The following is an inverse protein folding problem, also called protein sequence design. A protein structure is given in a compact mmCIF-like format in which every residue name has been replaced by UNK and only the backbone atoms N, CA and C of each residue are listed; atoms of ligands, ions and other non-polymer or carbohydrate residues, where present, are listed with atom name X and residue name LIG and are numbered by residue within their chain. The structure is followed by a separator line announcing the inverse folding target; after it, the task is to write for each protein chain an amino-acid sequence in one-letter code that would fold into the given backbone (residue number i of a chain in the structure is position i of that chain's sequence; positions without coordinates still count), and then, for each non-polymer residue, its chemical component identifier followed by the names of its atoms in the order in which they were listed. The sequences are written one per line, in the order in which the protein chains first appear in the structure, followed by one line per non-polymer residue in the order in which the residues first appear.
data_IF_823238356339
#
_entry.id   IF_823238356339
#
_cell.length_a   1.000
_cell.length_b   1.000
_cell.length_c   1.000
_cell.angle_alpha   90.00
_cell.angle_beta   90.00
_cell.angle_gamma   90.00
#
_symmetry.space_group_name_H-M   'P 1'
#
loop_
_entity.id
_entity.type
_entity.pdbx_description
1 polymer ?
#
# COMPACT_ATOMS: atom_id res chain seq x y z
N UNK A 1 -21.58 11.55 3.11
CA UNK A 1 -21.25 12.25 1.82
C UNK A 1 -20.48 12.86 1.59
N UNK A 2 -19.35 13.95 2.65
CA UNK A 2 -18.55 14.25 2.53
C UNK A 2 -16.95 14.33 3.74
N UNK A 3 -16.14 14.24 3.54
CA UNK A 3 -14.99 14.36 3.97
C UNK A 3 -15.21 15.24 4.85
N UNK A 4 -15.11 15.62 6.50
CA UNK A 4 -14.76 16.71 7.11
C UNK A 4 -13.80 17.49 7.42
N UNK A 5 -12.60 16.90 7.02
CA UNK A 5 -11.30 17.85 6.56
C UNK A 5 -11.14 18.60 5.42
N UNK A 6 -11.79 17.99 4.23
CA UNK A 6 -11.25 18.62 2.65
C UNK A 6 -12.65 19.56 2.52
N UNK A 7 -13.94 19.28 2.49
CA UNK A 7 -15.11 19.42 2.36
C UNK A 7 -15.39 18.75 0.79
N UNK A 8 -14.37 17.48 0.44
CA UNK A 8 -14.71 16.78 -0.76
C UNK A 8 -15.90 16.11 -0.25
N UNK A 9 -16.29 14.81 -1.72
CA UNK A 9 -17.29 14.13 -1.61
C UNK A 9 -15.99 12.98 -0.46
N UNK A 10 -16.44 11.85 0.10
CA UNK A 10 -16.15 10.94 0.83
C UNK A 10 -15.86 9.71 -0.32
N UNK A 11 -15.10 8.80 0.02
CA UNK A 11 -14.58 7.38 -0.32
C UNK A 11 -16.14 6.59 -0.77
N UNK A 12 -17.49 6.57 0.11
CA UNK A 12 -18.56 6.22 -0.07
C UNK A 12 -19.20 6.78 -1.45
N UNK A 13 -19.43 8.14 -1.10
CA UNK A 13 -20.23 8.87 -2.45
C UNK A 13 -19.61 9.22 -4.02
N UNK A 14 -18.10 9.05 -3.54
CA UNK A 14 -17.61 9.03 -4.84
C UNK A 14 -17.76 7.39 -5.65
N UNK A 15 -17.84 6.17 -4.57
CA UNK A 15 -18.50 5.05 -5.35
C UNK A 15 -19.39 4.78 -5.52
N UNK A 16 -20.04 5.42 -4.81
CA UNK A 16 -21.94 5.68 -5.70
C UNK A 16 -21.70 6.44 -6.89
N UNK A 17 -21.08 7.29 -7.08
CA UNK A 17 -21.14 7.69 -8.21
C UNK A 17 -20.46 7.13 -9.20
N UNK A 18 -19.54 6.74 -9.23
CA UNK A 18 -18.32 5.65 -10.05
C UNK A 18 -19.23 4.70 -10.17
N UNK A 19 -20.01 3.87 -9.35
CA UNK A 19 -21.07 3.01 -9.92
C UNK A 19 -22.14 3.60 -11.01
N UNK A 20 -22.78 4.46 -10.75
CA UNK A 20 -23.78 4.89 -11.94
C UNK A 20 -23.05 5.51 -13.21
N UNK A 21 -22.04 5.69 -13.06
CA UNK A 21 -21.11 6.25 -14.16
C UNK A 21 -20.97 4.71 -15.18
N UNK A 22 -20.33 3.44 -14.39
CA UNK A 22 -20.28 2.66 -14.77
C UNK A 22 -21.68 1.78 -15.78
N UNK A 23 -22.71 2.30 -14.99
CA UNK A 23 -24.01 1.34 -14.98
C UNK A 23 -24.79 2.21 -16.46
N UNK A 24 -24.24 3.78 -16.52
CA UNK A 24 -25.17 4.46 -17.45
C UNK A 24 -24.04 4.86 -18.76
N UNK A 25 -22.66 4.05 -18.62
CA UNK A 25 -22.01 4.07 -19.75
C UNK A 25 -22.36 3.59 -21.26
N UNK A 26 -22.14 4.26 -22.26
CA UNK A 26 -22.58 3.57 -23.45
C UNK A 26 -21.29 3.13 -24.46
N UNK A 27 -21.33 2.22 -25.30
CA UNK A 27 -20.46 1.96 -26.02
C UNK A 27 -19.52 2.88 -26.73
N UNK A 28 -20.30 4.24 -27.16
CA UNK A 28 -19.52 5.38 -27.39
C UNK A 28 -19.03 6.33 -26.62
N UNK A 29 -19.49 6.06 -25.43
CA UNK A 29 -19.08 7.16 -24.10
C UNK A 29 -17.66 6.60 -23.07
N UNK A 30 -16.78 7.20 -23.12
CA UNK A 30 -15.28 6.71 -22.68
C UNK A 30 -15.08 8.16 -21.74
N UNK A 31 -14.89 7.32 -20.03
CA UNK A 31 -14.80 8.66 -18.98
C UNK A 31 -13.48 7.73 -18.51
N UNK A 32 -12.97 8.58 -17.41
CA UNK A 32 -11.51 8.34 -16.91
C UNK A 32 -11.53 8.20 -15.38
N UNK A 33 -11.21 7.31 -14.74
CA UNK A 33 -10.63 7.08 -13.42
C UNK A 33 -9.39 7.43 -13.37
N UNK A 34 -9.25 8.69 -12.69
CA UNK A 34 -7.64 8.93 -11.82
C UNK A 34 -7.74 8.63 -10.52
N UNK A 35 -6.41 8.11 -9.77
CA UNK A 35 -6.65 7.21 -8.57
C UNK A 35 -5.35 8.12 -8.35
N UNK A 36 -5.17 9.28 -6.97
CA UNK A 36 -4.21 9.77 -6.82
C UNK A 36 -3.57 9.30 -5.18
N UNK A 37 -2.40 9.40 -4.92
CA UNK A 37 -1.79 9.23 -3.40
C UNK A 37 -0.43 10.13 -4.04
N UNK A 38 -0.43 11.41 -2.49
CA UNK A 38 0.77 12.01 -2.15
C UNK A 38 1.69 11.72 -1.84
N UNK A 39 3.14 11.68 -2.45
CA UNK A 39 4.10 10.98 -2.18
C UNK A 39 4.84 11.80 -1.52
N UNK A 40 5.60 11.07 -0.46
CA UNK A 40 5.64 11.12 1.23
C UNK A 40 5.18 12.04 1.74
N UNK A 41 3.37 12.17 1.83
CA UNK A 41 2.66 12.36 3.01
C UNK A 41 3.22 12.28 4.54
N UNK A 42 3.52 11.08 4.71
CA UNK A 42 3.79 10.40 6.02
C UNK A 42 5.13 11.77 6.47
N UNK A 43 6.25 11.54 5.71
CA UNK A 43 7.09 12.66 5.83
C UNK A 43 7.07 14.07 6.67
N UNK A 44 5.69 14.61 6.19
CA UNK A 44 5.54 16.13 6.48
C UNK A 44 4.49 15.65 8.14
N UNK A 45 4.07 14.65 8.04
CA UNK A 45 3.60 14.19 9.26
C UNK A 45 4.31 14.00 10.66
N UNK A 46 5.29 12.89 10.13
CA UNK A 46 6.11 12.47 11.18
C UNK A 46 7.17 14.24 11.48
N UNK A 47 7.53 14.99 10.18
CA UNK A 47 8.42 16.19 10.61
C UNK A 47 7.65 17.20 11.63
N UNK A 48 6.21 17.51 11.20
CA UNK A 48 5.83 18.74 11.47
C UNK A 48 4.51 18.37 12.38
N UNK A 49 4.18 17.00 12.57
CA UNK A 49 2.94 16.80 13.38
C UNK A 49 1.39 16.63 12.51
N UNK A 50 0.39 16.32 12.49
CA UNK A 50 -0.67 16.33 11.62
C UNK A 50 -1.88 17.36 11.69
N UNK A 51 -1.20 18.07 12.54
CA UNK A 51 -1.73 19.77 11.78
C UNK A 51 -1.59 20.10 10.35
N UNK A 52 0.09 19.86 10.28
CA UNK A 52 0.84 20.48 9.00
C UNK A 52 0.05 19.42 7.90
N UNK A 53 0.17 17.72 7.91
CA UNK A 53 -0.44 17.11 6.99
C UNK A 53 -2.11 17.67 6.75
N UNK A 54 -2.90 17.97 8.11
CA UNK A 54 -4.02 18.36 7.37
C UNK A 54 -3.91 19.56 6.57
N UNK A 55 -3.42 20.92 6.88
CA UNK A 55 -3.07 22.02 6.08
C UNK A 55 -2.58 21.38 4.88
N UNK A 56 -2.06 20.59 4.39
CA UNK A 56 -1.29 20.32 3.36
C UNK A 56 -2.67 19.78 2.70
N UNK A 57 -3.26 18.93 3.42
CA UNK A 57 -4.42 18.30 2.32
C UNK A 57 -5.27 19.16 2.04
N UNK A 58 -5.62 20.48 2.72
CA UNK A 58 -6.82 21.41 2.16
C UNK A 58 -5.88 22.04 1.16
N UNK A 59 -5.04 22.73 1.18
CA UNK A 59 -4.34 23.25 0.32
C UNK A 59 -3.69 22.39 -1.21
N UNK A 60 -3.62 21.17 -0.90
CA UNK A 60 -3.76 20.13 -2.34
C UNK A 60 -5.41 20.33 -3.06
N UNK A 61 -6.60 20.28 -1.93
CA UNK A 61 -7.71 19.44 -2.70
C UNK A 61 -7.63 21.18 -3.04
N UNK A 62 -7.43 22.25 -2.79
CA UNK A 62 -7.87 23.34 -3.51
C UNK A 62 -7.18 23.50 -4.90
N UNK A 63 -6.13 23.30 -4.49
CA UNK A 63 -5.25 22.99 -5.91
C UNK A 63 -5.76 22.11 -7.21
N UNK A 64 -6.15 20.69 -6.76
CA UNK A 64 -6.79 19.80 -7.45
C UNK A 64 -7.97 20.63 -8.38
N UNK A 65 -8.63 20.83 -7.09
CA UNK A 65 -9.90 21.38 -7.93
C UNK A 65 -10.00 22.79 -8.69
N UNK A 66 -8.92 23.58 -8.57
CA UNK A 66 -9.09 24.52 -9.50
C UNK A 66 -9.36 24.48 -11.01
N UNK A 67 -8.64 23.11 -11.82
CA UNK A 67 -8.29 22.59 -12.77
C UNK A 67 -9.32 21.59 -13.14
N UNK A 68 -10.23 21.27 -12.52
CA UNK A 68 -11.34 20.16 -12.73
C UNK A 68 -12.86 21.32 -13.17
N UNK A 69 -13.31 20.33 -14.18
CA UNK A 69 -14.69 21.01 -15.22
C UNK A 69 -15.94 21.03 -13.90
N UNK A 70 -16.89 21.63 -13.81
CA UNK A 70 -17.85 21.24 -13.07
C UNK A 70 -18.88 19.97 -12.78
N UNK A 71 -18.13 19.34 -13.98
CA UNK A 71 -18.96 18.23 -14.04
C UNK A 71 -17.82 16.79 -13.83
N UNK A 72 -16.53 17.28 -13.39
CA UNK A 72 -15.69 16.58 -13.04
C UNK A 72 -16.30 16.19 -11.94
N UNK A 73 -15.72 14.81 -10.86
CA UNK A 73 -16.06 14.80 -9.74
C UNK A 73 -14.20 14.48 -9.17
N UNK A 74 -14.19 15.53 -7.89
CA UNK A 74 -13.04 15.02 -6.62
C UNK A 74 -13.56 14.72 -5.41
N UNK A 75 -12.87 13.80 -4.95
CA UNK A 75 -13.12 12.92 -3.39
C UNK A 75 -12.15 12.89 -2.71
N UNK A 76 -12.05 12.93 -1.64
CA UNK A 76 -10.32 12.40 -0.75
C UNK A 76 -11.49 10.67 0.03
N UNK A 77 -10.52 9.60 -0.77
CA UNK A 77 -10.74 8.27 -0.29
C UNK A 77 -9.99 7.86 0.59
N UNK A 78 -9.20 8.53 1.49
CA UNK A 78 -8.73 8.48 2.74
C UNK A 78 -7.44 9.61 3.17
N UNK A 79 -6.64 9.22 4.25
CA UNK A 79 -4.96 9.34 4.47
C UNK A 79 -4.43 10.61 3.38
N UNK A 80 -4.10 10.20 2.39
CA UNK A 80 -3.34 11.30 1.30
C UNK A 80 -4.21 10.94 -0.14
N UNK A 81 -4.96 10.01 -0.29
CA UNK A 81 -5.72 9.22 -1.53
C UNK A 81 -6.48 10.05 -1.53
N UNK A 82 -6.77 10.58 -3.12
CA UNK A 82 -7.76 11.37 -3.98
C UNK A 82 -7.97 9.99 -5.28
N UNK A 83 -9.64 10.51 -4.79
CA UNK A 83 -10.27 9.52 -6.21
C UNK A 83 -10.78 10.99 -7.44
N UNK A 84 -10.38 10.92 -8.68
CA UNK A 84 -10.61 12.02 -9.66
C UNK A 84 -11.96 11.04 -10.48
N UNK A 85 -13.14 11.63 -11.24
CA UNK A 85 -13.70 11.03 -12.08
C UNK A 85 -14.08 11.84 -13.17
N UNK A 86 -13.18 11.66 -14.58
CA UNK A 86 -13.14 12.25 -15.56
C UNK A 86 -14.34 12.24 -16.42
N UNK A 87 -15.46 12.80 -16.51
CA UNK A 87 -16.65 12.44 -16.96
C UNK A 87 -16.63 13.33 -18.67
N UNK A 88 -17.06 11.91 -19.75
CA UNK A 88 -16.85 11.90 -21.08
C UNK A 88 -14.90 12.35 -21.90
N UNK A 89 -14.13 12.02 -21.35
CA UNK A 89 -13.00 12.00 -21.17
C UNK A 89 -12.20 10.98 -21.90
N UNK A 90 -11.66 11.42 -23.66
CA UNK A 90 -10.92 10.08 -23.55
C UNK A 90 -9.46 9.70 -22.94
N UNK A 91 -9.10 8.57 -23.09
CA UNK A 91 -8.05 8.52 -22.29
C UNK A 91 -6.69 9.67 -22.49
N UNK A 92 -6.33 9.99 -23.94
CA UNK A 92 -5.21 11.03 -23.94
C UNK A 92 -5.73 12.29 -23.78
N UNK A 93 -6.96 13.07 -23.64
CA UNK A 93 -7.60 14.51 -22.70
C UNK A 93 -6.97 13.55 -21.23
N UNK A 94 -7.52 12.61 -21.04
CA UNK A 94 -7.71 12.46 -19.18
C UNK A 94 -5.88 12.23 -18.76
N UNK A 95 -4.84 11.49 -19.68
CA UNK A 95 -3.65 11.92 -19.35
C UNK A 95 -2.64 12.98 -19.84
N UNK A 96 -3.35 13.88 -20.13
CA UNK A 96 -2.95 15.69 -19.91
C UNK A 96 -3.61 16.00 -18.66
N UNK A 97 -4.68 16.19 -18.68
CA UNK A 97 -5.27 16.47 -17.43
C UNK A 97 -4.72 15.75 -16.23
N UNK A 98 -4.04 14.42 -16.14
CA UNK A 98 -3.79 13.72 -14.78
C UNK A 98 -1.97 14.42 -14.50
N UNK A 99 -1.58 14.51 -16.05
CA UNK A 99 0.12 15.15 -15.96
C UNK A 99 0.20 16.85 -15.49
N UNK A 100 -0.83 17.50 -15.48
CA UNK A 100 -1.48 18.91 -15.62
C UNK A 100 -1.61 18.58 -13.91
N UNK A 101 -2.35 17.83 -13.48
CA UNK A 101 -2.19 18.04 -12.02
C UNK A 101 -1.20 17.44 -11.28
N UNK A 102 -0.64 16.55 -12.19
CA UNK A 102 0.93 15.75 -11.17
C UNK A 102 1.56 17.23 -11.44
N UNK A 103 2.11 18.01 -12.25
CA UNK A 103 2.73 19.24 -12.51
C UNK A 103 1.89 20.20 -11.36
N UNK A 104 0.68 20.52 -11.40
CA UNK A 104 0.46 21.06 -9.98
C UNK A 104 1.03 20.91 -9.19
N UNK A 105 1.05 19.77 -8.43
CA UNK A 105 1.55 19.69 -7.29
C UNK A 105 3.06 19.48 -6.78
N UNK A 106 3.83 19.30 -8.04
CA UNK A 106 5.48 18.82 -8.23
C UNK A 106 6.20 20.59 -7.89
N UNK A 107 5.08 21.23 -8.62
CA UNK A 107 5.45 22.69 -8.57
C UNK A 107 4.79 23.32 -7.19
N UNK A 108 4.10 23.04 -6.84
CA UNK A 108 3.52 23.60 -5.49
C UNK A 108 4.64 23.54 -3.84
N UNK A 109 4.58 24.67 -3.37
CA UNK A 109 5.63 24.70 -2.31
C UNK A 109 4.34 25.10 -0.98
N UNK A 110 4.83 23.39 -0.37
CA UNK A 110 3.80 23.97 0.86
C UNK A 110 4.95 24.70 1.99
N UNK A 111 4.04 25.77 2.20
CA UNK A 111 4.95 26.48 3.69
C UNK A 111 4.66 26.25 4.90
N UNK A 112 5.28 25.63 5.93
CA UNK A 112 4.68 25.52 7.77
C UNK A 112 5.68 25.88 8.53
N UNK A 113 5.39 26.87 9.15
CA UNK A 113 6.36 27.88 9.60
C UNK A 113 7.84 28.05 8.93
N UNK A 114 8.66 28.03 9.54
CA UNK A 114 9.80 27.93 8.73
C UNK A 114 10.66 27.01 7.94
N UNK A 115 9.82 26.08 7.46
CA UNK A 115 10.13 24.85 6.62
C UNK A 115 9.04 25.03 5.42
N UNK A 116 9.81 24.82 3.84
CA UNK A 116 9.25 24.63 2.72
C UNK A 116 9.51 23.53 2.10
N UNK A 117 8.66 22.62 2.01
CA UNK A 117 8.48 20.82 1.15
C UNK A 117 7.93 21.06 0.32
N UNK A 118 8.51 20.11 -0.75
CA UNK A 118 8.19 19.91 -2.16
C UNK A 118 7.35 18.24 -1.97
N UNK A 119 6.22 18.40 -2.51
CA UNK A 119 5.40 16.83 -2.68
C UNK A 119 5.13 16.34 -4.03
N UNK A 120 5.61 15.49 -4.22
CA UNK A 120 4.68 14.81 -5.54
C UNK A 120 3.53 14.22 -5.60
N UNK A 121 2.97 13.85 -6.73
CA UNK A 121 1.39 12.69 -6.71
C UNK A 121 1.63 11.66 -7.78
N UNK A 122 1.72 10.39 -6.89
CA UNK A 122 1.69 9.24 -7.98
C UNK A 122 -0.06 8.94 -8.59
N UNK A 123 0.12 9.09 -9.82
CA UNK A 123 -1.33 8.75 -10.59
C UNK A 123 -2.19 7.71 -11.26
N UNK A 124 -2.84 6.41 -10.94
CA UNK A 124 -2.86 5.49 -11.83
C UNK A 124 -4.72 6.35 -12.80
N UNK A 125 -4.13 5.90 -13.85
CA UNK A 125 -5.28 6.46 -14.64
C UNK A 125 -5.72 5.00 -15.35
N UNK A 126 -7.63 5.37 -15.25
CA UNK A 126 -8.25 3.61 -16.04
C UNK A 126 -9.30 4.24 -16.89
N UNK A 127 -9.58 4.03 -18.17
CA UNK A 127 -9.95 4.24 -18.85
C UNK A 127 -11.57 3.76 -19.05
N UNK A 128 -12.85 4.50 -18.68
CA UNK A 128 -13.35 3.75 -18.50
C UNK A 128 -14.61 3.43 -19.46
N UNK A 129 -14.69 2.45 -19.93
CA UNK A 129 -15.51 1.60 -21.16
C UNK A 129 -16.50 1.04 -21.04
N UNK A 130 -17.40 0.92 -21.62
CA UNK A 130 -19.03 -0.20 -21.60
C UNK A 130 -18.82 -1.36 -21.00
N UNK A 131 -17.45 -1.98 -21.70
CA UNK A 131 -16.71 -2.95 -21.25
C UNK A 131 -16.29 -3.52 -19.82
N UNK A 132 -16.31 -2.30 -18.78
CA UNK A 132 -15.23 -2.57 -17.72
C UNK A 132 -16.65 -3.16 -16.61
N UNK A 133 -15.74 -4.21 -16.20
CA UNK A 133 -16.02 -5.18 -15.25
C UNK A 133 -16.66 -4.57 -13.64
N UNK A 134 -17.53 -3.57 -13.26
CA UNK A 134 -17.96 -3.59 -12.21
C UNK A 134 -17.11 -2.31 -11.58
N UNK A 135 -17.59 -2.13 -10.44
CA UNK A 135 -16.85 -0.91 -9.51
C UNK A 135 -16.06 -1.18 -8.72
N UNK A 136 -15.50 -2.50 -8.29
CA UNK A 136 -14.76 -2.95 -7.56
C UNK A 136 -13.46 -3.17 -8.65
N UNK A 137 -13.26 -3.85 -9.73
CA UNK A 137 -12.42 -3.72 -10.34
C UNK A 137 -11.72 -2.70 -10.96
N UNK A 138 -12.97 -1.88 -11.53
CA UNK A 138 -12.42 -0.27 -11.86
C UNK A 138 -11.38 0.33 -11.02
N UNK A 139 -12.19 0.22 -9.16
CA UNK A 139 -10.56 0.67 -8.40
C UNK A 139 -9.77 0.22 -8.42
N UNK A 140 -9.88 -1.11 -8.04
CA UNK A 140 -8.58 -2.00 -8.23
C UNK A 140 -7.53 -1.70 -9.19
N UNK A 141 -8.49 -1.45 -10.47
CA UNK A 141 -7.24 -1.37 -11.55
C UNK A 141 -6.86 0.36 -11.42
N UNK A 142 -7.33 1.11 -11.33
CA UNK A 142 -6.56 2.50 -11.21
C UNK A 142 -6.17 2.63 -9.93
N UNK A 143 -6.04 1.93 -8.58
CA UNK A 143 -5.57 2.01 -7.58
C UNK A 143 -4.16 1.08 -8.30
N UNK A 144 -3.98 -0.25 -8.59
CA UNK A 144 -2.49 -0.86 -8.93
C UNK A 144 -1.86 -0.05 -9.72
N UNK A 145 -2.76 0.64 -11.01
CA UNK A 145 -1.66 1.43 -11.67
C UNK A 145 -1.18 3.24 -10.63
N UNK A 146 -2.05 3.31 -10.15
CA UNK A 146 -1.35 4.25 -8.98
C UNK A 146 -0.02 3.13 -7.99
N UNK A 147 -0.10 2.21 -8.07
CA UNK A 147 0.99 1.60 -7.51
C UNK A 147 1.61 1.42 -8.47
N UNK A 148 1.80 1.10 -9.23
CA UNK A 148 2.96 1.26 -10.92
C UNK A 148 3.39 2.57 -10.69
N UNK A 149 2.48 3.38 -10.69
CA UNK A 149 3.27 4.62 -10.58
C UNK A 149 3.90 4.87 -9.57
N UNK A 150 4.52 5.10 -8.39
CA UNK A 150 5.03 4.78 -6.92
C UNK A 150 6.57 3.95 -7.00
N UNK A 151 6.22 2.49 -7.59
CA UNK A 151 6.86 1.61 -7.73
C UNK A 151 8.00 2.03 -8.86
N UNK A 152 7.42 2.66 -10.15
CA UNK A 152 8.38 3.34 -11.43
C UNK A 152 9.15 4.35 -11.19
N UNK A 153 8.83 4.80 -9.65
CA UNK A 153 10.54 6.22 -9.13
C UNK A 153 9.41 7.12 -8.99
N UNK A 154 7.95 6.98 -8.85
CA UNK A 154 7.03 8.18 -8.21
C UNK A 154 6.76 9.74 -9.14
N UNK A 155 5.64 10.81 -8.67
CA UNK A 155 5.77 11.70 -9.13
C UNK A 155 5.40 11.40 -10.88
N UNK A 156 4.49 10.36 -10.97
CA UNK A 156 4.02 9.79 -12.19
C UNK A 156 2.52 9.39 -12.73
N UNK A 157 2.51 9.52 -13.90
CA UNK A 157 0.76 9.20 -14.37
C UNK A 157 0.94 7.69 -15.01
N UNK A 158 0.92 6.62 -14.37
CA UNK A 158 1.03 5.61 -14.90
C UNK A 158 -0.77 5.32 -15.46
N UNK A 159 -0.46 4.68 -16.88
CA UNK A 159 -2.41 4.12 -17.58
C UNK A 159 -2.20 2.84 -17.42
N UNK A 160 -3.28 2.24 -16.77
CA UNK A 160 -3.43 0.98 -16.71
C UNK A 160 -3.61 0.33 -17.81
N UNK A 161 -3.20 -1.11 -18.33
CA UNK A 161 -3.07 -1.81 -19.03
C UNK A 161 -3.42 -3.39 -18.71
N UNK A 162 -4.29 -4.06 -19.65
CA UNK A 162 -4.67 -5.44 -18.86
C UNK A 162 -3.34 -6.19 -18.89
N UNK A 163 -2.33 -5.99 -20.16
CA UNK A 163 -1.40 -6.73 -20.29
C UNK A 163 0.00 -6.35 -19.54
N UNK A 164 -0.02 -5.20 -17.90
CA UNK A 164 0.76 -4.63 -17.64
C UNK A 164 1.44 -6.19 -16.32
N UNK A 165 2.77 -6.52 -16.70
CA UNK A 165 3.82 -7.67 -16.02
C UNK A 165 3.54 -6.97 -14.26
N UNK A 166 3.57 -5.62 -14.36
CA UNK A 166 3.44 -5.00 -12.97
C UNK A 166 2.31 -5.19 -12.03
N UNK A 167 0.75 -5.42 -12.80
CA UNK A 167 -0.07 -5.03 -12.33
C UNK A 167 -0.57 -6.42 -12.18
N UNK A 168 0.03 -7.52 -13.24
CA UNK A 168 -0.41 -8.80 -13.31
C UNK A 168 0.16 -9.09 -11.38
N UNK A 169 1.44 -9.15 -11.36
CA UNK A 169 1.79 -9.22 -9.69
C UNK A 169 1.39 -8.31 -8.56
N UNK A 170 0.58 -7.79 -9.06
CA UNK A 170 -0.75 -6.88 -7.84
C UNK A 170 -1.63 -7.57 -7.94
N UNK A 171 -2.23 -8.30 -9.12
CA UNK A 171 -3.19 -9.27 -8.90
C UNK A 171 -3.29 -10.11 -8.15
N UNK A 172 -1.86 -11.00 -8.41
CA UNK A 172 -1.31 -11.86 -7.69
C UNK A 172 -1.01 -11.80 -6.23
N UNK A 173 -0.53 -10.65 -5.77
CA UNK A 173 -0.65 -9.81 -4.39
C UNK A 173 -2.01 -10.02 -3.51
N UNK A 174 -3.25 -9.61 -4.03
CA UNK A 174 -4.47 -9.70 -3.45
C UNK A 174 -4.46 -11.08 -2.90
N UNK A 175 -4.02 -11.98 -4.18
CA UNK A 175 -4.58 -13.43 -3.68
C UNK A 175 -3.68 -13.85 -2.51
N UNK A 176 -3.04 -13.26 -1.96
CA UNK A 176 -2.12 -13.50 -0.98
C UNK A 176 -2.61 -13.33 0.31
N UNK A 177 -4.02 -12.24 0.64
CA UNK A 177 -4.40 -11.95 1.87
C UNK A 177 -5.46 -12.81 2.43
N UNK A 178 -6.45 -13.65 1.68
CA UNK A 178 -7.23 -15.14 1.96
C UNK A 178 -6.02 -15.91 2.01
N UNK A 179 -4.85 -16.17 1.05
CA UNK A 179 -4.19 -17.34 1.29
C UNK A 179 -3.71 -17.69 2.62
N UNK A 180 -2.52 -16.19 3.05
CA UNK A 180 -1.97 -15.61 4.18
C UNK A 180 -2.59 -16.20 5.28
N UNK A 181 -4.22 -15.72 5.63
CA UNK A 181 -4.94 -15.66 6.45
C UNK A 181 -5.19 -17.99 6.90
N UNK A 182 -5.52 -18.20 5.59
CA UNK A 182 -5.44 -19.51 5.55
C UNK A 182 -4.27 -20.69 5.83
N UNK A 183 -3.29 -19.96 5.60
CA UNK A 183 -1.71 -20.67 5.50
C UNK A 183 -1.51 -20.48 7.48
N UNK A 184 -2.09 -19.61 7.64
CA UNK A 184 -1.79 -19.43 9.14
C UNK A 184 -2.81 -20.10 10.06
N UNK A 185 -4.03 -20.57 9.85
CA UNK A 185 -5.26 -21.13 10.53
C UNK A 185 -4.42 -22.91 9.99
N UNK A 186 -4.35 -23.46 9.23
CA UNK A 186 -3.70 -24.18 8.65
C UNK A 186 -2.25 -24.75 9.00
N UNK A 187 -1.50 -23.96 9.66
CA UNK A 187 -0.21 -23.87 10.19
C UNK A 187 0.47 -24.22 8.94
N UNK A 188 0.90 -23.41 7.96
CA UNK A 188 1.31 -23.50 7.18
C UNK A 188 2.60 -22.87 7.33
N UNK A 189 2.72 -21.68 8.06
CA UNK A 189 4.37 -20.90 8.73
C UNK A 189 5.08 -22.21 9.02
N UNK A 190 6.02 -21.99 8.91
CA UNK A 190 7.47 -22.36 9.11
C UNK A 190 8.24 -21.77 9.59
N UNK A 191 9.44 -22.45 10.54
CA UNK A 191 10.45 -21.47 11.06
C UNK A 191 11.68 -22.32 10.85
N UNK A 192 12.40 -21.49 9.54
CA UNK A 192 13.95 -22.29 9.23
C UNK A 192 15.20 -21.97 10.25
N UNK A 193 16.05 -23.05 10.68
CA UNK A 193 17.12 -22.27 11.32
C UNK A 193 18.25 -21.85 10.83
N UNK A 194 18.99 -21.07 10.41
CA UNK A 194 20.22 -20.76 9.98
C UNK A 194 20.98 -20.47 10.67
N UNK A 195 22.16 -21.43 10.78
CA UNK A 195 23.30 -21.32 11.79
C UNK A 195 24.41 -20.01 11.13
N UNK A 196 24.49 -19.29 12.40
CA UNK A 196 25.97 -18.64 12.30
C UNK A 196 27.00 -18.92 12.73
N UNK A 197 27.65 -18.74 11.79
CA UNK A 197 29.12 -19.45 12.38
C UNK A 197 30.68 -18.89 12.50
N UNK A 198 31.07 -18.62 13.89
CA UNK A 198 32.02 -17.60 13.92
C UNK A 198 33.22 -18.20 13.31
N UNK A 199 34.21 -17.64 12.41
CA UNK A 199 35.51 -17.43 11.82
C UNK A 199 36.56 -17.68 12.86
N UNK A 200 36.43 -17.40 13.90
CA UNK A 200 37.16 -17.20 15.10
C UNK A 200 36.56 -17.77 16.64
N UNK A 201 37.15 -18.70 17.09
CA UNK A 201 36.51 -18.91 18.32
C UNK A 201 36.62 -18.70 19.56
N UNK A 202 35.93 -16.69 19.79
CA UNK A 202 35.85 -16.40 20.83
C UNK A 202 34.51 -16.07 21.79
N UNK A 203 33.63 -16.37 20.68
CA UNK A 203 32.16 -15.67 22.03
C UNK A 203 31.77 -16.61 22.76
N UNK A 204 32.43 -17.77 23.01
CA UNK A 204 32.10 -18.27 24.25
C UNK A 204 30.45 -18.56 23.91
N UNK A 205 29.92 -19.00 22.72
CA UNK A 205 28.86 -19.53 22.22
C UNK A 205 28.54 -20.85 21.91
N UNK A 206 27.58 -21.78 22.38
CA UNK A 206 27.91 -22.74 21.76
C UNK A 206 26.68 -22.77 20.00
N UNK A 207 25.49 -22.31 20.27
CA UNK A 207 25.08 -21.93 18.98
C UNK A 207 24.88 -20.59 18.96
N UNK A 208 24.71 -20.00 17.86
CA UNK A 208 24.28 -18.85 16.65
C UNK A 208 23.66 -18.89 16.10
N UNK A 209 22.37 -18.44 15.60
CA UNK A 209 21.67 -18.24 14.28
C UNK A 209 20.28 -17.51 14.34
N UNK A 210 19.86 -17.58 12.93
CA UNK A 210 18.85 -16.77 12.90
C UNK A 210 17.78 -17.40 12.77
N UNK A 211 15.95 -17.33 12.99
CA UNK A 211 14.88 -17.99 12.44
C UNK A 211 14.21 -17.21 11.39
N UNK A 212 14.60 -17.98 10.10
CA UNK A 212 13.89 -17.62 9.01
C UNK A 212 12.53 -18.21 8.74
N UNK A 213 11.52 -17.04 8.31
CA UNK A 213 10.16 -17.94 7.84
C UNK A 213 9.88 -18.46 6.64
N UNK A 214 9.15 -19.51 6.66
CA UNK A 214 8.60 -19.54 5.37
C UNK A 214 7.62 -20.04 4.87
N UNK A 215 6.46 -20.47 4.22
CA UNK A 215 5.57 -20.49 3.48
C UNK A 215 5.34 -21.55 3.28
N UNK A 216 4.54 -22.77 3.36
CA UNK A 216 4.52 -24.21 2.93
C UNK A 216 3.14 -23.93 2.14
N UNK A 217 3.57 -23.77 0.71
CA UNK A 217 2.40 -23.57 -0.10
C UNK A 217 1.35 -24.97 -0.26
N UNK A 218 0.37 -24.46 -1.16
CA UNK A 218 -0.94 -25.81 -1.02
C UNK A 218 -0.36 -27.12 -1.82
N UNK A 219 0.76 -27.37 -2.71
CA UNK A 219 0.97 -28.62 -3.33
C UNK A 219 2.33 -28.91 -2.43
N UNK A 220 2.78 -28.12 -1.15
CA UNK A 220 4.34 -28.66 -0.24
C UNK A 220 5.15 -27.77 -0.91
N UNK A 221 5.22 -26.92 -1.54
CA UNK A 221 6.38 -26.44 -2.37
C UNK A 221 6.70 -24.96 -1.28
N UNK A 222 8.01 -24.60 -1.04
CA UNK A 222 8.41 -23.98 -0.31
C UNK A 222 8.28 -22.17 -0.76
N UNK A 223 7.42 -21.54 -0.01
CA UNK A 223 7.26 -20.25 -0.57
C UNK A 223 7.98 -19.10 0.24
N UNK A 224 9.08 -18.22 -0.59
CA UNK A 224 10.07 -17.62 0.27
C UNK A 224 9.28 -16.65 0.91
N UNK A 225 9.59 -15.59 1.66
CA UNK A 225 8.86 -13.97 2.00
C UNK A 225 8.74 -12.92 1.40
N UNK A 226 10.10 -12.66 0.46
CA UNK A 226 9.96 -11.55 -0.87
C UNK A 226 8.34 -12.03 -1.44
N UNK A 227 7.65 -13.34 -1.17
CA UNK A 227 6.55 -13.46 -2.21
C UNK A 227 5.26 -12.65 -1.61
N UNK A 228 4.72 -12.86 0.09
CA UNK A 228 4.05 -12.85 0.93
C UNK A 228 4.30 -12.17 1.73
N UNK A 229 5.47 -11.10 2.27
CA UNK A 229 5.21 -10.42 3.61
C UNK A 229 5.11 -8.91 2.48
N UNK A 230 5.52 -8.86 1.51
CA UNK A 230 5.29 -7.42 0.99
C UNK A 230 3.85 -7.09 1.08
N UNK A 231 2.95 -8.04 0.58
CA UNK A 231 1.32 -7.79 0.50
C UNK A 231 1.14 -8.12 2.17
N UNK A 232 1.33 -8.47 2.68
CA UNK A 232 0.96 -8.52 4.53
C UNK A 232 1.24 -7.16 5.24
N UNK A 233 2.64 -6.62 4.33
CA UNK A 233 2.69 -5.26 5.12
C UNK A 233 1.65 -4.30 4.30
N UNK A 234 1.37 -4.41 3.52
CA UNK A 234 0.73 -3.44 2.58
C UNK A 234 -0.41 -3.37 3.32
N UNK A 235 -1.65 -4.62 3.59
CA UNK A 235 -2.83 -4.84 3.92
C UNK A 235 -2.16 -5.15 6.03
N UNK A 236 -1.38 -4.47 6.33
CA UNK A 236 -1.64 -4.32 7.87
C UNK A 236 -1.97 -5.78 8.41
N UNK A 237 -1.19 -6.79 8.08
CA UNK A 237 -1.30 -8.39 8.44
C UNK A 237 0.03 -8.86 9.26
N UNK A 238 1.30 -7.76 9.21
CA UNK A 238 2.36 -8.22 9.90
C UNK A 238 2.42 -8.57 11.17
N UNK A 239 1.93 -8.13 12.27
CA UNK A 239 1.77 -7.72 13.49
C UNK A 239 0.97 -9.55 13.91
N UNK A 240 -0.14 -10.18 13.11
CA UNK A 240 -0.32 -11.36 13.18
C UNK A 240 0.48 -12.65 12.78
N UNK A 241 1.68 -11.82 11.62
CA UNK A 241 2.64 -12.73 11.20
C UNK A 241 3.57 -13.02 12.51
N UNK A 242 4.14 -11.59 13.08
CA UNK A 242 5.03 -11.24 14.39
C UNK A 242 5.03 -12.20 15.11
N UNK A 243 3.95 -11.88 15.60
CA UNK A 243 3.18 -13.14 16.61
C UNK A 243 3.10 -14.33 16.41
N UNK A 244 2.77 -15.14 15.54
CA UNK A 244 3.23 -15.97 15.22
C UNK A 244 4.55 -16.73 14.98
N UNK A 245 5.54 -15.83 14.79
CA UNK A 245 7.12 -15.96 14.38
C UNK A 245 7.27 -16.06 16.33
N UNK A 246 6.99 -15.50 17.31
CA UNK A 246 7.66 -14.83 18.55
C UNK A 246 6.94 -15.98 19.01
N UNK A 247 5.65 -16.82 19.18
CA UNK A 247 5.28 -18.02 20.10
C UNK A 247 6.15 -19.11 19.36
N UNK A 248 6.47 -19.32 17.93
CA UNK A 248 6.57 -20.30 17.48
C UNK A 248 8.31 -20.66 17.95
N UNK A 249 8.70 -19.49 17.86
CA UNK A 249 10.20 -19.22 18.34
C UNK A 249 10.23 -19.75 19.92
N UNK A 250 9.52 -19.16 20.47
CA UNK A 250 9.49 -19.49 21.88
C UNK A 250 9.61 -20.79 22.17
N UNK A 251 8.46 -21.52 21.70
CA UNK A 251 7.87 -23.21 21.50
C UNK A 251 8.98 -24.09 21.20
N UNK A 252 9.88 -23.59 20.14
CA UNK A 252 10.98 -24.28 19.56
C UNK A 252 12.36 -24.39 21.03
N UNK A 253 12.48 -22.63 21.48
CA UNK A 253 13.52 -22.75 22.74
C UNK A 253 12.97 -23.66 23.37
N UNK A 254 11.69 -23.61 24.34
CA UNK A 254 11.48 -24.59 25.36
C UNK A 254 11.71 -25.82 25.22
N UNK A 255 11.47 -26.37 24.16
CA UNK A 255 12.09 -28.00 23.60
C UNK A 255 13.43 -28.29 23.55
N UNK A 256 14.29 -27.21 23.67
CA UNK A 256 15.79 -26.92 23.50
C UNK A 256 16.52 -26.62 24.94
N UNK A 257 15.88 -26.56 26.10
CA UNK A 257 16.28 -26.36 27.09
C UNK A 257 16.76 -27.40 27.69
N UNK A 258 18.28 -27.46 27.74
CA UNK A 258 19.42 -27.43 28.21
C UNK A 258 19.89 -26.83 28.99
N UNK A 259 19.81 -26.86 30.92
CA UNK A 259 20.28 -25.58 31.59
C UNK A 259 21.93 -25.11 31.16
N UNK A 260 23.00 -26.27 30.29
CA UNK A 260 23.97 -25.51 30.53
C UNK A 260 24.43 -24.67 28.73
N UNK A 261 23.41 -24.33 28.17
CA UNK A 261 23.10 -24.03 26.58
C UNK A 261 23.92 -22.44 26.71
N UNK A 262 24.94 -22.03 25.94
CA UNK A 262 24.66 -20.95 25.69
C UNK A 262 24.56 -20.15 24.45
N UNK A 263 23.22 -20.05 23.68
CA UNK A 263 23.13 -19.70 22.56
C UNK A 263 22.59 -18.31 22.44
N UNK A 264 22.51 -17.99 21.43
CA UNK A 264 21.83 -16.79 20.55
C UNK A 264 20.84 -17.01 19.21
N UNK A 265 19.74 -16.87 19.68
CA UNK A 265 19.48 -16.46 17.76
C UNK A 265 18.42 -15.44 18.17
N UNK A 266 18.36 -14.92 16.68
CA UNK A 266 17.97 -13.70 16.40
C UNK A 266 16.09 -14.25 15.29
N UNK A 267 15.31 -13.17 15.50
CA UNK A 267 14.37 -13.33 14.68
C UNK A 267 14.17 -11.64 14.23
N UNK A 268 13.55 -12.22 13.20
CA UNK A 268 12.92 -10.77 12.32
C UNK A 268 11.76 -10.42 13.04
N UNK A 269 11.54 -9.16 13.23
CA UNK A 269 10.54 -8.44 13.39
C UNK A 269 9.82 -7.30 12.48
N UNK A 270 8.64 -7.18 12.10
CA UNK A 270 8.66 -6.02 11.56
C UNK A 270 8.29 -4.41 12.04
N UNK A 271 8.83 -3.16 11.38
CA UNK A 271 8.82 -1.93 12.41
C UNK A 271 7.43 -1.85 12.96
N UNK A 272 6.30 -2.27 12.23
CA UNK A 272 4.84 -2.29 13.20
C UNK A 272 4.59 -2.81 14.35
N UNK A 273 5.22 -3.82 14.39
CA UNK A 273 5.52 -4.40 15.47
C UNK A 273 6.29 -3.83 16.81
N UNK A 274 6.69 -3.02 16.86
CA UNK A 274 7.90 -2.73 17.52
C UNK A 274 7.54 -1.02 17.81
N UNK A 275 6.46 -0.96 16.86
CA UNK A 275 5.83 0.49 17.27
C UNK A 275 4.36 0.44 17.71
N UNK A 276 4.00 -0.68 17.91
CA UNK A 276 2.33 -1.02 18.44
C UNK A 276 2.66 -1.38 20.03
N UNK A 277 1.58 -0.74 20.84
CA UNK A 277 2.09 -0.77 21.98
C UNK A 277 1.10 -2.51 22.73
N UNK A 278 0.36 -2.41 21.90
CA UNK A 278 -0.93 -3.88 22.33
C UNK A 278 0.03 -5.22 21.89
N UNK A 279 1.07 -4.79 21.17
CA UNK A 279 2.01 -5.84 20.76
C UNK A 279 3.12 -6.25 22.01
N UNK A 280 3.75 -4.85 22.44
CA UNK A 280 4.57 -5.09 23.67
C UNK A 280 4.36 -6.06 24.73
N UNK A 281 2.86 -5.47 25.10
CA UNK A 281 2.41 -6.48 26.39
C UNK A 281 2.60 -7.61 25.61
N UNK A 282 2.32 -8.37 24.74
CA UNK A 282 1.88 -9.73 24.03
C UNK A 282 3.35 -10.75 24.58
#
# INVERSE_FOLDING_TARGET
AHDSLTGLLNREEFENRLEKILASTRPHDIHALLYLDLDQFKVINDTCGHSAGDELLRQVTALLHSKLRTRDTLARLGGDEFGIILEHCPENEALQVANLLRELVENFRYQWQDKTFTIGVSIGLLSIRHDNEGLANALSAADSACFAAKEQGRNRVHVYQTNDDLLQKRSGEMQWLPRLQKAIADNRLQLLFQPIVALCHEDGLDEHGEFLLRLRGEHDELILPGSFLPPAERYHQMLMIDRWVIEQSLQLLKTRQNDQFNALYAINLSAHALGNEDFLEF
#
